data_IF_079510953483
#
_entry.id   IF_079510953483
#
_cell.length_a   1.000
_cell.length_b   1.000
_cell.length_c   1.000
_cell.angle_alpha   90.00
_cell.angle_beta   90.00
_cell.angle_gamma   90.00
#
_symmetry.space_group_name_H-M   'P 1'
#
loop_
_entity.id
_entity.type
_entity.pdbx_description
1 polymer ?
#
# COMPACT_ATOMS: atom_id res chain seq x y z
N UNK A 1 30.54 -20.33 -0.34
CA UNK A 1 30.03 -21.55 -0.80
C UNK A 1 30.56 -23.15 -1.14
N UNK A 2 31.55 -22.63 -2.24
CA UNK A 2 32.12 -23.92 -2.57
C UNK A 2 32.65 -24.29 -1.78
N UNK A 3 33.47 -23.79 -0.37
CA UNK A 3 34.40 -24.21 0.52
C UNK A 3 34.23 -24.21 1.69
N UNK A 4 33.10 -24.20 2.29
CA UNK A 4 32.68 -23.29 3.53
C UNK A 4 31.29 -23.28 3.07
N UNK A 5 30.20 -22.75 4.53
CA UNK A 5 29.06 -22.47 4.47
C UNK A 5 28.79 -20.95 3.95
N UNK A 6 27.66 -21.08 3.14
CA UNK A 6 26.97 -19.59 2.84
C UNK A 6 25.29 -19.80 3.46
N UNK A 7 25.47 -18.20 3.46
CA UNK A 7 24.33 -17.55 3.71
C UNK A 7 23.87 -16.24 2.78
N UNK A 8 22.58 -16.34 1.98
CA UNK A 8 22.03 -15.26 0.97
C UNK A 8 22.28 -14.15 1.77
N UNK A 9 21.97 -12.93 0.90
CA UNK A 9 21.52 -11.82 1.42
C UNK A 9 20.39 -11.55 1.83
N UNK A 10 20.09 -11.36 2.66
CA UNK A 10 18.55 -10.95 3.72
C UNK A 10 18.21 -9.73 2.65
N UNK A 11 16.23 -9.65 2.60
CA UNK A 11 16.07 -8.64 2.23
C UNK A 11 14.43 -8.52 1.99
N UNK A 12 14.05 -7.65 1.35
CA UNK A 12 12.34 -7.53 1.91
C UNK A 12 11.64 -8.53 0.28
N UNK A 13 10.95 -9.19 1.91
CA UNK A 13 10.36 -10.42 0.80
C UNK A 13 8.93 -10.05 0.17
N UNK A 14 8.66 -9.02 -0.11
CA UNK A 14 7.27 -8.50 -0.36
C UNK A 14 7.81 -7.86 -1.83
N UNK A 15 8.95 -7.25 -2.20
CA UNK A 15 8.96 -6.89 -3.20
C UNK A 15 9.42 -7.59 -4.79
N UNK A 16 8.56 -7.26 -5.44
CA UNK A 16 8.51 -8.18 -6.73
C UNK A 16 7.60 -9.58 -6.36
N UNK A 17 6.30 -9.11 -5.55
CA UNK A 17 5.34 -9.98 -4.91
C UNK A 17 4.20 -9.41 -4.89
N UNK A 18 3.88 -8.10 -5.33
CA UNK A 18 2.52 -7.38 -5.09
C UNK A 18 1.44 -8.21 -5.43
N UNK A 19 1.61 -8.92 -6.55
CA UNK A 19 0.33 -9.83 -7.25
C UNK A 19 -0.12 -10.98 -6.37
N UNK A 20 1.23 -11.06 -5.42
CA UNK A 20 0.87 -12.25 -4.20
C UNK A 20 -0.01 -12.39 -2.96
N UNK A 21 0.03 -10.28 -3.00
CA UNK A 21 -0.40 -10.05 -1.76
C UNK A 21 -1.95 -10.07 -1.69
N UNK A 22 -2.43 -10.74 -0.74
CA UNK A 22 -4.02 -10.78 -0.56
C UNK A 22 -4.62 -9.54 0.69
N UNK A 23 -5.45 -8.87 0.63
CA UNK A 23 -6.35 -8.31 1.64
C UNK A 23 -8.06 -8.96 1.78
N UNK A 24 -8.13 -9.94 3.56
CA UNK A 24 -9.49 -9.70 3.39
C UNK A 24 -10.68 -8.92 3.12
N UNK A 25 -10.57 -7.64 3.31
CA UNK A 25 -10.96 -6.33 3.30
C UNK A 25 -9.98 -4.95 2.63
N UNK A 26 -10.46 -4.38 2.01
CA UNK A 26 -10.44 -2.87 1.57
C UNK A 26 -11.14 -2.15 1.01
N UNK A 27 -11.20 -0.83 1.55
CA UNK A 27 -12.26 0.01 1.61
C UNK A 27 -12.30 1.01 0.01
N UNK A 28 -13.25 1.26 -0.75
CA UNK A 28 -13.76 2.06 -1.86
C UNK A 28 -13.86 0.72 -2.91
N UNK A 29 -13.80 -0.33 -2.68
CA UNK A 29 -13.65 -1.56 -3.74
C UNK A 29 -14.45 -1.73 -4.87
N UNK A 30 -15.83 -1.09 -4.45
CA UNK A 30 -16.94 -1.32 -5.22
C UNK A 30 -17.73 0.01 -5.36
N UNK A 31 -17.27 1.37 -4.45
CA UNK A 31 -18.36 2.53 -4.69
C UNK A 31 -16.93 3.48 -3.45
N UNK A 32 -17.09 4.81 -4.07
CA UNK A 32 -16.26 5.79 -3.11
C UNK A 32 -16.97 5.24 -1.43
N UNK A 33 -15.79 5.21 -0.27
CA UNK A 33 -16.10 4.92 1.18
C UNK A 33 -15.52 6.29 2.02
N UNK A 34 -16.57 6.50 2.60
CA UNK A 34 -15.72 8.16 3.68
C UNK A 34 -14.91 6.92 4.21
N UNK A 35 -14.03 7.40 5.42
CA UNK A 35 -13.27 7.47 5.98
C UNK A 35 -12.37 8.70 7.26
N UNK A 36 -12.47 8.59 8.48
CA UNK A 36 -11.44 9.74 8.74
C UNK A 36 -10.60 9.84 9.53
N UNK A 37 -9.51 10.63 9.46
CA UNK A 37 -8.12 10.62 10.55
C UNK A 37 -8.44 11.36 11.78
N UNK A 38 -8.50 10.17 12.76
CA UNK A 38 -9.07 10.89 14.31
C UNK A 38 -8.09 12.23 14.82
N UNK A 39 -6.26 11.61 14.34
CA UNK A 39 -5.94 12.66 14.64
C UNK A 39 -6.08 14.34 13.89
N UNK A 40 -6.28 14.04 12.82
CA UNK A 40 -7.12 15.24 11.99
C UNK A 40 -8.09 16.26 12.68
N UNK A 41 -8.82 15.26 13.55
CA UNK A 41 -10.26 15.87 13.76
C UNK A 41 -10.16 16.71 15.35
N UNK A 42 -9.28 16.92 16.03
CA UNK A 42 -9.24 18.03 16.84
C UNK A 42 -8.68 19.76 16.16
N UNK A 43 -8.00 20.08 15.02
CA UNK A 43 -8.11 21.30 14.27
C UNK A 43 -9.41 21.50 13.35
N UNK A 44 -9.68 20.47 12.36
CA UNK A 44 -10.53 20.38 11.49
C UNK A 44 -11.40 19.04 11.38
N UNK A 45 -12.67 18.56 11.66
CA UNK A 45 -13.13 16.72 11.35
C UNK A 45 -12.89 16.69 10.25
N UNK A 46 -11.78 16.80 9.09
CA UNK A 46 -11.44 15.99 7.96
C UNK A 46 -11.35 15.00 7.39
N UNK A 47 -12.84 14.27 6.82
CA UNK A 47 -12.94 13.18 6.72
C UNK A 47 -12.70 13.09 5.05
N UNK A 48 -12.48 11.75 4.41
CA UNK A 48 -11.76 11.65 3.43
C UNK A 48 -12.75 10.58 2.68
N UNK A 49 -12.31 10.65 1.09
CA UNK A 49 -13.13 9.35 0.19
C UNK A 49 -11.81 8.54 0.53
N UNK A 50 -12.18 7.08 -0.01
CA UNK A 50 -11.37 6.12 -0.16
C UNK A 50 -11.99 5.39 -1.45
N UNK A 51 -11.19 5.80 -2.63
CA UNK A 51 -11.55 5.12 -4.05
C UNK A 51 -10.83 3.90 -4.60
N UNK A 52 -10.80 2.48 -3.99
CA UNK A 52 -9.27 1.52 -4.49
C UNK A 52 -10.18 1.01 -5.63
N UNK A 53 -11.44 1.78 -6.83
CA UNK A 53 -11.63 1.08 -7.66
C UNK A 53 -10.50 0.69 -9.04
N UNK A 54 -9.79 1.50 -8.95
CA UNK A 54 -8.79 1.93 -9.88
C UNK A 54 -7.20 1.50 -9.18
N UNK A 55 -6.05 1.09 -10.05
CA UNK A 55 -4.77 0.80 -9.10
C UNK A 55 -4.86 2.44 -8.77
N UNK A 56 -3.62 3.39 -8.07
CA UNK A 56 -2.83 3.86 -7.25
C UNK A 56 -2.47 4.62 -8.46
N UNK A 57 -2.41 6.26 -8.62
CA UNK A 57 -1.29 6.78 -9.57
C UNK A 57 -1.79 7.93 -8.79
N UNK A 58 -0.58 9.01 -8.67
CA UNK A 58 0.20 10.48 -8.12
C UNK A 58 -0.62 11.29 -8.37
N UNK A 59 -1.30 11.38 -9.75
CA UNK A 59 -1.79 12.39 -10.38
C UNK A 59 -3.26 12.72 -10.87
N UNK A 60 -3.75 10.96 -10.62
CA UNK A 60 -4.81 10.97 -10.91
C UNK A 60 -5.76 10.14 -10.30
N UNK A 61 -5.18 9.60 -9.34
CA UNK A 61 -5.67 8.46 -8.22
C UNK A 61 -4.80 8.55 -7.03
N UNK A 62 -5.00 9.28 -6.10
CA UNK A 62 -4.03 9.41 -5.07
C UNK A 62 -5.23 8.81 -3.58
N UNK A 63 -6.32 8.42 -4.21
CA UNK A 63 -7.55 7.88 -3.19
C UNK A 63 -7.83 6.24 -3.09
N UNK A 64 -6.73 5.64 -3.77
CA UNK A 64 -6.47 4.45 -3.89
C UNK A 64 -5.64 3.34 -2.24
N UNK A 65 -6.47 2.27 -1.80
CA UNK A 65 -6.08 1.82 -0.46
C UNK A 65 -5.66 0.41 -0.82
N UNK A 66 -5.42 -0.31 -2.02
CA UNK A 66 -5.38 -1.69 -2.12
C UNK A 66 -3.71 -2.17 -1.65
N UNK A 67 -3.76 -3.37 -1.06
CA UNK A 67 -2.96 -3.96 -0.54
C UNK A 67 -1.21 -4.27 -1.39
N UNK A 68 -1.31 -3.96 -2.47
CA UNK A 68 -0.12 -3.40 -3.32
C UNK A 68 0.87 -2.84 -3.16
N UNK A 69 0.18 -1.50 -2.33
CA UNK A 69 0.22 -0.42 -2.09
C UNK A 69 1.82 -0.35 -0.73
N UNK A 70 1.44 -1.45 -0.11
CA UNK A 70 2.21 -1.83 1.33
C UNK A 70 3.55 -2.07 0.54
N UNK A 71 4.08 -2.55 -0.73
CA UNK A 71 5.24 -2.44 -1.07
C UNK A 71 5.68 -0.76 -1.49
N UNK A 72 6.91 -0.55 -0.65
CA UNK A 72 7.89 0.29 -1.03
C UNK A 72 8.75 0.38 -2.10
N UNK A 73 8.12 0.06 -3.46
CA UNK A 73 8.88 0.30 -4.26
C UNK A 73 10.30 1.03 -4.21
N UNK A 74 11.73 0.62 -3.48
CA UNK A 74 12.80 1.55 -3.25
C UNK A 74 13.29 1.67 -5.01
N UNK A 75 12.51 2.87 -5.29
CA UNK A 75 13.19 3.80 -6.34
C UNK A 75 14.12 4.35 -5.57
N UNK A 76 15.39 4.70 -5.84
CA UNK A 76 16.17 5.33 -5.27
C UNK A 76 16.19 6.75 -6.25
N UNK A 77 15.76 7.99 -5.35
CA UNK A 77 16.05 9.18 -5.80
C UNK A 77 17.41 9.51 -6.73
#
# INVERSE_FOLDING_TARGET
>A
CAHGSCYPATGDLLVGREKNLKASSTCGMRKKEPYCIVSHLQEEKKCFECDSRRPYDPIYNINNHRVENVITTFKPH
#
